data_IF_012037815023
#
_entry.id   IF_012037815023
#
_cell.length_a   1.000
_cell.length_b   1.000
_cell.length_c   1.000
_cell.angle_alpha   90.00
_cell.angle_beta   90.00
_cell.angle_gamma   90.00
#
_symmetry.space_group_name_H-M   'P 1'
#
loop_
_entity.id
_entity.type
_entity.pdbx_description
1 polymer ?
#
# COMPACT_ATOMS: atom_id res chain seq x y z
N UNK A 1 5.64 -30.52 -6.28
CA UNK A 1 6.27 -31.05 -4.73
C UNK A 1 5.38 -31.73 -4.95
N UNK A 2 6.80 -33.10 -3.38
CA UNK A 2 5.88 -34.28 -3.03
C UNK A 2 6.00 -34.37 -1.83
N UNK A 3 5.22 -35.06 -1.17
CA UNK A 3 5.31 -34.95 0.40
C UNK A 3 5.89 -36.38 0.44
N UNK A 4 6.75 -36.98 1.62
CA UNK A 4 7.49 -37.80 1.80
C UNK A 4 7.20 -38.39 3.08
N UNK A 5 7.48 -37.56 4.08
CA UNK A 5 7.00 -38.33 5.92
C UNK A 5 6.34 -37.00 6.50
N UNK A 6 5.21 -37.22 7.10
CA UNK A 6 4.97 -36.42 8.33
C UNK A 6 5.41 -36.87 9.25
N UNK A 7 5.71 -36.32 10.84
CA UNK A 7 6.33 -36.64 11.46
C UNK A 7 6.07 -35.49 12.83
N UNK A 8 4.86 -36.31 13.98
CA UNK A 8 4.83 -34.97 14.86
C UNK A 8 5.34 -35.50 16.55
N UNK A 9 5.64 -35.04 17.35
CA UNK A 9 6.38 -35.73 18.56
C UNK A 9 5.69 -34.44 19.69
N UNK A 10 5.67 -35.38 20.93
CA UNK A 10 4.63 -34.25 21.82
C UNK A 10 5.21 -35.06 23.38
N UNK A 11 5.94 -34.26 24.26
CA UNK A 11 6.55 -34.26 25.16
C UNK A 11 5.29 -33.70 26.08
N UNK A 12 5.24 -34.41 27.24
CA UNK A 12 4.01 -34.23 28.43
C UNK A 12 4.85 -34.10 29.95
N UNK A 13 4.02 -33.18 30.40
CA UNK A 13 4.24 -32.95 32.41
C UNK A 13 4.23 -34.52 32.76
N UNK A 14 5.73 -34.62 33.61
CA UNK A 14 6.29 -35.56 33.98
C UNK A 14 6.15 -37.16 33.60
N UNK A 15 5.71 -37.18 32.37
CA UNK A 15 6.17 -38.35 31.73
C UNK A 15 7.66 -38.53 30.76
N UNK A 16 8.17 -39.77 30.82
CA UNK A 16 9.10 -39.90 30.11
C UNK A 16 9.16 -40.14 28.52
N UNK A 17 8.06 -40.46 28.22
CA UNK A 17 6.86 -41.02 27.29
C UNK A 17 7.24 -40.42 26.21
N UNK A 18 7.61 -40.19 25.28
CA UNK A 18 7.04 -39.20 23.74
C UNK A 18 6.31 -39.82 23.05
N UNK A 19 5.50 -38.91 22.81
CA UNK A 19 3.45 -39.24 21.91
C UNK A 19 3.70 -38.48 20.92
N UNK A 20 3.03 -38.95 19.55
CA UNK A 20 2.78 -38.74 18.68
C UNK A 20 2.91 -39.57 17.65
N UNK A 21 3.04 -39.32 16.14
CA UNK A 21 3.17 -39.81 15.00
C UNK A 21 4.06 -39.68 14.04
N UNK A 22 4.45 -40.64 13.27
CA UNK A 22 5.42 -40.52 11.88
C UNK A 22 4.97 -41.86 10.76
N UNK A 23 4.29 -40.45 9.88
CA UNK A 23 3.80 -41.33 8.44
C UNK A 23 4.54 -40.94 7.42
N UNK A 24 5.25 -42.15 6.49
CA UNK A 24 5.78 -41.93 5.63
C UNK A 24 4.45 -41.98 3.98
N UNK A 25 4.62 -41.72 3.19
CA UNK A 25 3.84 -41.78 2.14
C UNK A 25 4.72 -41.83 0.72
N UNK A 26 4.11 -42.69 0.37
CA UNK A 26 4.47 -43.27 -1.31
C UNK A 26 4.00 -42.41 -2.15
N UNK A 27 4.73 -42.80 -3.51
CA UNK A 27 4.08 -42.03 -4.78
C UNK A 27 3.07 -42.49 -5.40
N UNK A 28 2.17 -41.42 -5.77
CA UNK A 28 0.57 -41.75 -5.94
C UNK A 28 -0.62 -41.49 -4.91
N UNK A 29 -1.13 -42.93 -5.08
CA UNK A 29 -2.62 -42.14 -4.39
C UNK A 29 -2.26 -43.40 -2.74
N UNK A 30 -2.50 -42.05 -1.74
CA UNK A 30 -2.08 -42.98 -0.19
C UNK A 30 -3.00 -42.38 0.37
N UNK A 31 -4.28 -43.66 1.15
CA UNK A 31 -5.08 -43.52 1.55
C UNK A 31 -5.03 -43.11 3.12
N UNK A 32 -6.17 -42.56 3.84
CA UNK A 32 -5.52 -42.49 5.72
C UNK A 32 -7.08 -43.24 5.92
N UNK A 33 -7.09 -44.26 6.53
CA UNK A 33 -8.33 -44.50 7.23
C UNK A 33 -8.16 -44.92 8.76
N UNK A 34 -9.21 -44.47 9.52
CA UNK A 34 -9.77 -44.21 11.09
C UNK A 34 -11.02 -44.02 11.23
N UNK A 35 -11.64 -44.57 12.61
CA UNK A 35 -12.53 -44.42 12.98
C UNK A 35 -12.94 -42.21 13.24
N UNK A 36 -13.57 -42.37 13.40
CA UNK A 36 -14.30 -40.43 13.91
C UNK A 36 -13.06 -40.35 15.07
N UNK A 37 -12.69 -39.39 14.75
CA UNK A 37 -12.13 -38.32 15.94
C UNK A 37 -10.79 -39.25 16.13
N UNK A 38 -10.26 -40.00 15.55
CA UNK A 38 -8.67 -40.85 15.16
C UNK A 38 -7.95 -39.88 15.10
N UNK A 39 -8.23 -38.86 14.70
CA UNK A 39 -6.87 -38.08 14.56
C UNK A 39 -6.36 -37.28 12.93
N UNK A 40 -7.60 -38.16 11.74
CA UNK A 40 -7.43 -38.51 10.44
C UNK A 40 -6.79 -36.63 10.00
N UNK A 41 -7.48 -35.73 10.34
CA UNK A 41 -7.70 -34.82 9.58
C UNK A 41 -6.52 -33.81 10.43
N UNK A 42 -6.15 -34.38 11.61
CA UNK A 42 -4.83 -33.84 12.59
C UNK A 42 -4.01 -34.24 11.96
N UNK A 43 -3.49 -34.84 10.97
CA UNK A 43 -2.28 -35.36 10.17
C UNK A 43 -2.34 -34.10 8.91
N UNK A 44 -3.65 -34.05 8.34
CA UNK A 44 -3.58 -33.21 7.68
C UNK A 44 -3.19 -31.57 8.02
N UNK A 45 -4.08 -31.16 8.98
CA UNK A 45 -3.62 -30.14 9.43
C UNK A 45 -2.20 -29.71 9.53
N UNK A 46 -1.49 -30.76 10.06
CA UNK A 46 -0.06 -30.81 10.13
C UNK A 46 0.70 -30.37 9.46
N UNK A 47 0.52 -31.29 8.17
CA UNK A 47 1.26 -30.53 6.89
C UNK A 47 1.07 -29.41 6.35
N UNK A 48 -0.10 -28.65 6.45
CA UNK A 48 -0.16 -27.04 6.11
C UNK A 48 0.25 -26.44 6.80
N UNK A 49 0.60 -27.00 8.62
CA UNK A 49 0.93 -26.10 9.72
C UNK A 49 2.65 -26.16 9.06
N UNK A 50 3.02 -26.96 8.46
CA UNK A 50 4.13 -27.47 8.31
C UNK A 50 4.89 -26.46 7.29
N UNK A 51 4.09 -26.36 6.39
CA UNK A 51 4.19 -25.18 4.87
C UNK A 51 3.90 -23.95 5.70
N UNK A 52 3.02 -23.49 6.32
CA UNK A 52 2.79 -22.12 6.55
C UNK A 52 1.82 -21.82 6.27
N UNK A 53 1.17 -22.69 6.07
CA UNK A 53 -0.51 -22.59 5.45
C UNK A 53 -1.51 -22.83 5.80
N UNK A 54 -1.79 -22.58 7.58
CA UNK A 54 -2.63 -23.03 8.49
C UNK A 54 -3.96 -21.86 8.14
N UNK A 55 -3.93 -20.82 7.34
CA UNK A 55 -4.94 -20.02 7.02
C UNK A 55 -5.68 -20.17 6.19
N UNK A 56 -5.41 -21.59 5.14
CA UNK A 56 -6.35 -22.52 4.45
C UNK A 56 -7.20 -23.08 5.03
N UNK A 57 -7.16 -23.68 6.20
CA UNK A 57 -7.89 -24.25 7.42
C UNK A 57 -9.10 -23.37 8.32
N UNK A 58 -8.42 -22.00 7.86
CA UNK A 58 -10.05 -21.14 8.35
C UNK A 58 -9.62 -20.53 9.67
N UNK A 59 -8.24 -20.30 10.23
CA UNK A 59 -7.95 -19.54 11.51
C UNK A 59 -6.83 -18.82 11.01
N UNK A 60 -6.82 -17.60 12.00
CA UNK A 60 -5.01 -17.17 12.14
C UNK A 60 -4.92 -17.52 12.99
N UNK A 61 -3.69 -18.23 13.13
CA UNK A 61 -2.51 -18.78 14.88
C UNK A 61 -3.24 -20.28 14.82
N UNK A 62 -2.39 -21.09 15.63
CA UNK A 62 -2.39 -22.12 16.36
C UNK A 62 -3.81 -22.91 16.88
N UNK A 63 -5.22 -22.24 16.92
CA UNK A 63 -6.12 -22.57 17.20
C UNK A 63 -6.63 -23.77 16.04
N UNK A 64 -5.91 -23.42 14.96
CA UNK A 64 -6.72 -24.96 13.60
C UNK A 64 -5.97 -26.47 13.94
N UNK A 65 -4.70 -26.30 15.01
CA UNK A 65 -4.35 -27.75 15.63
C UNK A 65 -5.10 -28.51 16.61
N UNK A 66 -4.99 -29.87 16.41
CA UNK A 66 -5.90 -30.25 17.69
C UNK A 66 -5.79 -29.96 19.11
N UNK A 67 -6.22 -29.67 19.81
CA UNK A 67 -5.87 -29.33 21.36
C UNK A 67 -4.87 -30.38 21.91
N UNK A 68 -4.98 -31.61 21.56
CA UNK A 68 -4.41 -32.94 21.92
C UNK A 68 -2.37 -32.83 21.12
N UNK A 69 -2.45 -31.44 20.35
CA UNK A 69 -1.20 -31.16 20.09
C UNK A 69 -0.56 -30.52 21.14
N UNK A 70 -1.01 -29.38 21.23
CA UNK A 70 -0.87 -28.44 22.64
C UNK A 70 -1.17 -27.98 23.73
N UNK A 71 -2.14 -28.53 24.35
CA UNK A 71 -2.85 -28.24 25.72
C UNK A 71 -2.91 -29.23 26.64
N UNK A 72 -3.71 -31.08 25.92
CA UNK A 72 -3.67 -31.81 26.79
C UNK A 72 -4.34 -33.01 25.57
N UNK A 73 -4.51 -34.16 26.00
CA UNK A 73 -5.20 -35.38 25.76
C UNK A 73 -5.08 -36.66 26.27
N UNK A 74 -5.71 -37.54 26.31
CA UNK A 74 -6.43 -38.76 27.40
C UNK A 74 -5.47 -39.48 26.86
N UNK A 75 -4.43 -40.67 27.80
CA UNK A 75 -3.88 -41.91 27.28
C UNK A 75 -4.12 -42.81 28.66
N UNK A 76 -4.48 -44.01 28.63
CA UNK A 76 -4.80 -44.61 29.76
C UNK A 76 -5.60 -44.87 30.94
N UNK A 77 -6.85 -43.58 30.44
CA UNK A 77 -7.60 -43.40 31.39
C UNK A 77 -7.43 -41.95 32.29
N UNK A 78 -6.05 -41.52 32.07
CA UNK A 78 -4.85 -40.03 32.40
C UNK A 78 -5.04 -39.11 31.33
N UNK A 79 -5.80 -37.98 31.90
CA UNK A 79 -4.95 -36.48 31.20
C UNK A 79 -4.02 -35.71 30.95
N UNK A 80 -3.50 -36.24 30.08
CA UNK A 80 -1.38 -35.55 30.17
C UNK A 80 -1.61 -34.33 29.35
N UNK A 81 -0.83 -33.59 30.37
CA UNK A 81 -0.48 -32.04 29.56
C UNK A 81 0.69 -31.80 29.01
N UNK A 82 0.41 -31.36 27.80
CA UNK A 82 1.80 -31.17 26.57
C UNK A 82 2.62 -30.06 27.15
N UNK A 83 3.81 -30.35 27.21
CA UNK A 83 4.83 -29.05 27.66
C UNK A 83 5.19 -28.88 26.01
N UNK A 84 5.81 -29.58 25.46
CA UNK A 84 6.39 -29.06 24.14
C UNK A 84 6.40 -29.88 22.98
N UNK A 85 5.97 -29.49 21.98
CA UNK A 85 5.43 -30.78 20.54
C UNK A 85 5.69 -29.74 19.55
N UNK A 86 6.25 -30.62 18.19
CA UNK A 86 6.10 -30.54 17.16
C UNK A 86 6.02 -31.08 15.92
N UNK A 87 6.15 -30.25 14.67
CA UNK A 87 5.76 -31.34 13.59
C UNK A 87 6.94 -30.77 12.26
N UNK A 88 7.36 -32.43 11.85
CA UNK A 88 8.39 -31.96 10.84
C UNK A 88 7.83 -32.97 9.40
N UNK A 89 8.19 -32.11 8.51
CA UNK A 89 7.32 -32.54 7.05
C UNK A 89 8.58 -32.59 6.39
N UNK A 90 8.84 -33.94 5.66
CA UNK A 90 9.83 -34.03 4.74
C UNK A 90 8.83 -33.76 2.88
N UNK A 91 9.61 -32.54 2.40
CA UNK A 91 8.93 -32.20 0.85
C UNK A 91 10.21 -32.58 0.34
N UNK A 92 9.78 -32.80 -0.69
CA UNK A 92 10.62 -33.32 -2.02
C UNK A 92 10.26 -32.92 -3.80
N UNK A 93 11.00 -31.92 -4.23
CA UNK A 93 10.81 -31.62 -5.29
C UNK A 93 11.70 -32.55 -6.65
N UNK A 94 11.63 -31.81 -7.97
CA UNK A 94 12.54 -33.05 -8.75
C UNK A 94 14.21 -33.23 -8.23
N UNK A 95 14.62 -31.77 -8.20
CA UNK A 95 16.68 -31.60 -7.47
C UNK A 95 17.15 -31.61 -6.17
N UNK A 96 16.17 -31.23 -5.40
CA UNK A 96 15.97 -30.83 -4.25
C UNK A 96 14.71 -31.70 -2.70
N UNK A 97 15.86 -32.14 -1.65
CA UNK A 97 14.73 -32.28 -0.56
C UNK A 97 14.79 -31.96 0.34
N UNK A 98 13.63 -31.39 1.58
CA UNK A 98 14.04 -30.74 2.50
C UNK A 98 12.94 -31.01 3.88
N UNK A 99 13.21 -31.04 5.04
CA UNK A 99 12.95 -31.00 6.40
C UNK A 99 12.33 -30.07 6.68
N UNK A 100 10.81 -29.63 6.80
CA UNK A 100 10.37 -28.58 7.55
C UNK A 100 10.33 -29.26 9.14
N UNK A 101 11.07 -28.07 9.81
CA UNK A 101 10.25 -28.48 11.76
C UNK A 101 9.96 -26.95 12.39
N UNK A 102 8.57 -27.07 12.76
CA UNK A 102 7.58 -26.18 13.37
C UNK A 102 7.37 -26.23 14.74
N UNK A 103 7.46 -25.68 15.37
CA UNK A 103 7.44 -25.83 16.92
C UNK A 103 5.52 -25.62 16.76
N UNK A 104 4.66 -26.70 17.51
CA UNK A 104 3.58 -26.37 17.70
C UNK A 104 3.46 -25.63 19.02
N UNK A 105 4.29 -26.10 20.38
CA UNK A 105 4.08 -25.70 21.34
C UNK A 105 5.87 -25.74 21.79
N UNK A 106 6.08 -24.64 22.55
CA UNK A 106 7.52 -24.86 23.10
C UNK A 106 7.54 -24.57 24.54
N UNK A 107 8.65 -25.44 25.19
CA UNK A 107 8.94 -24.69 26.37
C UNK A 107 9.46 -23.39 27.12
N UNK A 108 10.71 -23.41 25.84
CA UNK A 108 11.59 -22.29 25.83
C UNK A 108 11.19 -20.98 25.04
N UNK A 109 9.77 -21.03 24.46
CA UNK A 109 9.09 -19.59 24.01
C UNK A 109 9.87 -19.41 22.60
N UNK A 110 10.28 -20.47 22.18
CA UNK A 110 10.71 -20.74 20.34
C UNK A 110 9.14 -20.09 19.73
N UNK A 111 9.20 -18.75 19.31
CA UNK A 111 8.16 -18.16 17.84
C UNK A 111 7.50 -19.54 17.11
N UNK A 112 6.07 -19.74 17.45
CA UNK A 112 5.53 -21.13 16.39
C UNK A 112 5.45 -20.31 15.03
N UNK A 113 6.04 -18.89 14.80
CA UNK A 113 6.16 -18.00 13.53
C UNK A 113 7.28 -18.42 13.17
N UNK A 114 8.37 -19.36 13.08
CA UNK A 114 9.56 -19.98 12.73
C UNK A 114 9.41 -21.43 12.10
N UNK A 115 9.87 -21.25 10.96
CA UNK A 115 10.31 -22.45 10.58
C UNK A 115 11.71 -22.86 10.02
N UNK A 116 12.07 -24.15 10.95
CA UNK A 116 13.62 -24.79 10.68
C UNK A 116 13.84 -25.84 9.52
N UNK A 117 14.82 -24.99 7.96
CA UNK A 117 15.01 -26.04 7.38
C UNK A 117 16.00 -26.54 7.27
N UNK A 118 15.82 -27.97 7.19
CA UNK A 118 16.89 -28.84 6.89
C UNK A 118 17.27 -29.49 5.29
N UNK A 119 18.28 -28.85 4.71
CA UNK A 119 18.56 -28.90 3.66
C UNK A 119 19.99 -29.30 3.08
N UNK A 120 20.47 -31.08 2.21
CA UNK A 120 21.72 -31.32 2.02
C UNK A 120 22.66 -30.87 3.92
N UNK A 121 22.19 -31.38 4.99
CA UNK A 121 22.93 -31.32 5.84
C UNK A 121 23.01 -29.42 6.52
N UNK A 122 22.52 -28.63 5.94
CA UNK A 122 22.64 -27.53 6.49
C UNK A 122 21.41 -26.85 7.07
N UNK A 123 20.96 -26.66 7.78
CA UNK A 123 19.96 -25.89 8.94
C UNK A 123 19.95 -24.64 8.91
N UNK A 124 18.82 -23.88 8.08
CA UNK A 124 18.41 -22.74 8.15
C UNK A 124 17.40 -22.14 8.97
N UNK A 125 16.44 -21.42 9.38
CA UNK A 125 15.80 -20.70 10.32
C UNK A 125 14.99 -19.51 9.55
N UNK A 126 13.82 -19.58 8.81
CA UNK A 126 12.82 -18.63 7.87
C UNK A 126 11.82 -18.25 8.80
N UNK A 127 11.52 -17.08 9.14
CA UNK A 127 10.07 -16.39 9.70
C UNK A 127 8.70 -16.59 8.99
N UNK A 128 7.75 -16.37 9.64
CA UNK A 128 6.45 -16.61 9.04
C UNK A 128 5.53 -15.10 9.63
N UNK A 129 4.43 -14.75 9.03
CA UNK A 129 3.54 -14.23 9.36
C UNK A 129 3.98 -12.98 10.02
N UNK A 130 5.35 -12.42 9.28
CA UNK A 130 5.41 -10.95 9.80
C UNK A 130 6.08 -9.94 8.57
N UNK A 131 6.22 -8.93 8.52
CA UNK A 131 6.57 -8.26 7.32
C UNK A 131 7.97 -8.29 6.83
N UNK A 132 7.55 -9.11 4.78
CA UNK A 132 8.91 -9.31 4.14
C UNK A 132 8.97 -10.49 4.11
N UNK A 133 7.88 -11.62 4.94
CA UNK A 133 7.70 -12.89 5.13
C UNK A 133 8.03 -13.96 3.35
N UNK A 134 7.50 -12.89 2.54
CA UNK A 134 7.27 -12.92 0.94
C UNK A 134 8.28 -12.47 0.26
N UNK A 135 9.52 -11.39 0.80
CA UNK A 135 10.29 -11.24 -0.29
C UNK A 135 11.36 -11.31 0.35
N UNK A 136 12.09 -10.98 1.81
CA UNK A 136 13.11 -11.03 1.90
C UNK A 136 13.83 -12.43 1.81
N UNK A 137 14.92 -12.21 1.78
CA UNK A 137 15.80 -14.03 1.94
C UNK A 137 15.01 -14.77 3.48
N UNK A 138 14.76 -14.09 4.58
CA UNK A 138 14.75 -14.75 5.60
C UNK A 138 13.41 -15.45 5.90
N UNK A 139 12.49 -14.99 4.67
CA UNK A 139 10.98 -14.77 4.85
C UNK A 139 10.75 -16.49 4.16
N UNK A 140 10.40 -17.12 4.91
CA UNK A 140 9.78 -18.92 4.52
C UNK A 140 8.97 -18.78 3.32
N UNK A 141 8.13 -17.87 2.75
CA UNK A 141 7.10 -18.05 1.63
C UNK A 141 8.23 -17.68 0.52
N UNK A 142 8.93 -16.61 0.59
CA UNK A 142 10.20 -16.81 -0.29
C UNK A 142 10.92 -17.66 -0.76
N UNK A 143 11.53 -18.37 0.25
CA UNK A 143 12.19 -19.79 0.45
C UNK A 143 11.56 -20.63 -0.03
N UNK A 144 9.98 -21.11 -0.13
CA UNK A 144 9.60 -22.16 -0.21
C UNK A 144 8.86 -21.89 -1.97
N UNK A 145 9.06 -20.95 -2.10
CA UNK A 145 8.89 -20.13 -3.74
C UNK A 145 9.93 -20.50 -4.57
N UNK A 146 11.03 -20.76 -4.34
CA UNK A 146 12.04 -20.66 -4.67
C UNK A 146 12.40 -22.33 -4.92
N UNK A 147 12.17 -23.11 -3.57
CA UNK A 147 12.10 -24.22 -3.65
C UNK A 147 11.08 -24.94 -4.60
N UNK A 148 9.99 -24.54 -4.70
CA UNK A 148 8.67 -24.79 -5.83
C UNK A 148 8.88 -24.68 -6.78
N UNK A 149 10.22 -23.38 -7.61
CA UNK A 149 10.42 -22.88 -9.10
C UNK A 149 9.40 -22.26 -9.20
N UNK A 150 8.13 -21.80 -8.11
CA UNK A 150 6.99 -20.94 -8.68
C UNK A 150 7.38 -19.65 -9.12
N UNK A 151 6.88 -18.39 -10.27
CA UNK A 151 7.28 -17.44 -10.48
C UNK A 151 5.91 -16.54 -9.98
N UNK A 152 5.81 -16.18 -9.15
CA UNK A 152 4.66 -15.29 -8.80
C UNK A 152 4.43 -14.28 -9.09
N UNK A 153 3.31 -13.76 -9.78
CA UNK A 153 3.29 -12.49 -10.69
C UNK A 153 3.32 -11.31 -9.69
N UNK A 154 4.38 -10.03 -9.55
CA UNK A 154 4.21 -9.50 -9.06
C UNK A 154 4.20 -7.97 -9.32
N UNK A 155 3.66 -7.10 -8.84
CA UNK A 155 3.36 -5.36 -8.93
C UNK A 155 4.64 -4.71 -8.74
N UNK A 156 5.43 -4.62 -9.94
CA UNK A 156 6.60 -3.80 -9.79
C UNK A 156 6.99 -2.77 -9.98
N UNK A 157 6.92 -2.00 -9.05
CA UNK A 157 8.01 -0.47 -9.25
C UNK A 157 7.34 0.74 -7.92
N UNK A 158 8.48 1.16 -7.58
CA UNK A 158 8.28 2.55 -7.10
C UNK A 158 7.17 3.17 -6.01
N UNK A 159 6.46 2.58 -5.27
CA UNK A 159 5.59 3.16 -3.74
C UNK A 159 6.40 2.02 -2.90
N UNK A 160 6.33 2.45 -1.48
CA UNK A 160 6.49 1.91 -0.52
C UNK A 160 5.63 0.85 -0.33
N UNK A 161 4.78 0.60 -1.12
CA UNK A 161 3.76 -0.72 -0.83
C UNK A 161 4.07 -1.52 -2.16
N UNK A 162 4.89 -2.57 -1.41
CA UNK A 162 5.34 -3.90 -2.25
C UNK A 162 3.64 -5.11 -2.47
N UNK A 163 2.43 -4.40 -2.92
CA UNK A 163 1.66 -5.22 -3.38
C UNK A 163 2.14 -6.18 -4.25
N UNK A 164 2.30 -7.66 -3.50
CA UNK A 164 2.08 -8.84 -4.96
C UNK A 164 0.42 -8.80 -5.15
N UNK A 165 0.33 -9.09 -6.42
CA UNK A 165 -0.77 -9.30 -7.39
C UNK A 165 -1.33 -10.89 -7.01
N UNK A 166 -0.37 -11.78 -6.42
CA UNK A 166 -0.77 -12.91 -5.93
C UNK A 166 0.26 -13.66 -4.75
N UNK A 167 0.04 -14.01 -3.87
CA UNK A 167 0.85 -14.48 -2.65
C UNK A 167 1.00 -16.59 -2.85
N UNK A 168 2.31 -16.93 -2.10
CA UNK A 168 1.48 -18.27 -2.66
C UNK A 168 0.91 -18.73 -1.91
N UNK A 169 0.07 -18.46 -0.86
CA UNK A 169 -0.96 -18.76 0.11
C UNK A 169 -2.08 -18.76 -0.68
N UNK A 170 -2.15 -18.25 -1.61
CA UNK A 170 -3.24 -17.76 -2.59
C UNK A 170 -3.70 -19.08 -3.62
N UNK A 171 -1.94 -19.33 -3.73
CA UNK A 171 -2.09 -20.64 -4.69
C UNK A 171 -2.79 -22.11 -4.46
N UNK A 172 -1.57 -22.40 -3.17
CA UNK A 172 -2.28 -23.41 -2.40
C UNK A 172 -3.70 -23.74 -2.26
N UNK A 173 -4.25 -22.67 -2.29
CA UNK A 173 -5.95 -23.31 -2.22
C UNK A 173 -6.56 -24.22 -3.35
N UNK A 174 -5.69 -24.94 -4.39
CA UNK A 174 -5.80 -25.70 -5.50
C UNK A 174 -5.63 -26.70 -5.23
N UNK A 175 -4.23 -26.93 -4.61
CA UNK A 175 -3.63 -27.95 -3.89
C UNK A 175 -4.56 -28.83 -2.56
N UNK A 176 -5.76 -28.38 -2.06
CA UNK A 176 -6.46 -28.59 -0.89
C UNK A 176 -8.14 -28.76 -1.17
N UNK A 177 -8.59 -29.67 -0.58
CA UNK A 177 -9.96 -29.66 -0.38
C UNK A 177 -9.80 -30.34 0.78
N UNK A 178 -11.19 -29.13 1.41
CA UNK A 178 -11.43 -29.85 3.48
C UNK A 178 -12.52 -30.16 3.09
N UNK A 179 -12.48 -31.11 4.41
CA UNK A 179 -13.45 -31.68 4.50
C UNK A 179 -15.43 -31.03 5.17
N UNK A 180 -14.96 -30.14 5.40
CA UNK A 180 -16.60 -29.19 6.18
C UNK A 180 -16.81 -28.21 5.02
N UNK A 181 -15.76 -27.36 3.89
CA UNK A 181 -16.26 -26.26 3.14
C UNK A 181 -15.81 -26.61 1.73
N UNK A 182 -14.99 -27.47 2.02
CA UNK A 182 -14.19 -28.04 0.31
C UNK A 182 -15.40 -28.57 -0.73
N UNK A 183 -16.06 -29.06 -0.24
CA UNK A 183 -17.18 -29.81 -1.20
C UNK A 183 -18.23 -29.13 -1.80
N UNK A 184 -18.54 -27.88 -1.53
CA UNK A 184 -19.26 -26.62 -1.79
C UNK A 184 -18.47 -25.60 -2.53
N UNK A 185 -16.95 -25.33 -2.41
CA UNK A 185 -16.66 -24.21 -3.55
C UNK A 185 -15.36 -24.90 -4.40
N UNK A 186 -14.90 -24.92 -5.80
CA UNK A 186 -13.47 -25.64 -6.18
C UNK A 186 -12.44 -25.13 -5.37
N UNK A 187 -12.11 -24.16 -4.61
CA UNK A 187 -10.93 -23.71 -3.94
C UNK A 187 -11.35 -23.80 -2.42
N UNK A 188 -9.85 -24.42 -1.30
CA UNK A 188 -9.87 -24.34 -0.37
C UNK A 188 -10.30 -23.14 0.42
N UNK A 189 -10.04 -22.31 1.27
CA UNK A 189 -10.46 -21.08 2.12
C UNK A 189 -9.30 -20.28 1.80
N UNK A 190 -9.43 -19.69 0.73
CA UNK A 190 -8.55 -18.37 -0.10
C UNK A 190 -8.27 -17.62 1.22
N UNK A 191 -6.93 -17.09 1.43
CA UNK A 191 -6.93 -15.70 2.33
C UNK A 191 -7.24 -14.45 1.68
N UNK A 192 -7.44 -13.71 2.26
CA UNK A 192 -7.92 -12.65 1.55
C UNK A 192 -6.83 -11.99 2.13
N UNK A 193 -5.97 -11.30 1.52
CA UNK A 193 -4.89 -10.31 1.49
C UNK A 193 -5.53 -8.60 0.54
N UNK A 194 -6.43 -8.33 0.17
CA UNK A 194 -7.12 -7.32 -0.17
C UNK A 194 -6.72 -7.46 -1.55
N UNK A 195 -6.28 -8.40 -2.13
CA UNK A 195 -6.28 -8.55 -3.81
C UNK A 195 -7.63 -8.96 -4.55
N UNK A 196 -7.99 -7.76 -5.30
CA UNK A 196 -9.13 -7.87 -5.92
C UNK A 196 -9.42 -9.17 -6.84
N UNK A 197 -10.52 -9.83 -6.47
CA UNK A 197 -10.90 -11.02 -7.74
C UNK A 197 -9.84 -12.19 -7.61
N UNK A 198 -9.26 -12.48 -6.46
CA UNK A 198 -8.23 -13.62 -6.31
C UNK A 198 -8.68 -14.79 -6.64
N UNK A 199 -9.51 -15.40 -6.89
CA UNK A 199 -9.78 -16.38 -7.48
C UNK A 199 -9.64 -16.47 -8.98
N UNK A 200 -10.22 -15.39 -9.60
CA UNK A 200 -10.05 -15.46 -11.30
C UNK A 200 -8.43 -15.00 -11.34
N UNK A 201 -7.62 -14.09 -10.31
CA UNK A 201 -6.49 -14.09 -11.03
C UNK A 201 -5.69 -15.57 -10.68
N UNK A 202 -6.05 -16.16 -9.64
CA UNK A 202 -5.46 -17.44 -9.25
C UNK A 202 -5.70 -18.73 -10.77
N UNK A 203 -7.03 -18.50 -11.52
CA UNK A 203 -7.03 -19.80 -12.54
C UNK A 203 -6.38 -19.13 -13.57
N UNK A 204 -6.19 -17.63 -13.65
CA UNK A 204 -5.46 -16.98 -14.86
C UNK A 204 -3.98 -17.15 -14.85
N UNK A 205 -3.72 -17.04 -13.41
CA UNK A 205 -2.14 -17.56 -12.91
C UNK A 205 -1.81 -19.01 -13.13
N UNK A 206 -2.73 -20.10 -13.31
CA UNK A 206 -2.58 -21.33 -13.33
C UNK A 206 -2.58 -21.87 -14.67
N UNK A 207 -3.73 -21.28 -15.92
CA UNK A 207 -3.43 -21.02 -17.26
C UNK A 207 -2.53 -20.52 -17.76
N UNK A 208 -1.80 -19.54 -17.35
CA UNK A 208 -0.53 -18.48 -17.84
C UNK A 208 -1.30 -17.77 -18.64
N UNK A 209 -2.60 -17.32 -18.39
CA UNK A 209 -3.03 -16.31 -19.63
C UNK A 209 -2.22 -14.50 -19.11
N UNK A 210 -2.32 -14.32 -20.92
CA UNK A 210 -1.60 -13.02 -20.89
C UNK A 210 -2.95 -11.81 -20.21
N UNK A 211 -3.90 -12.68 -19.98
CA UNK A 211 -4.72 -11.59 -18.90
C UNK A 211 -4.63 -10.40 -17.71
N UNK A 212 -3.81 -11.55 -17.08
CA UNK A 212 -3.23 -11.72 -15.49
C UNK A 212 -2.27 -10.23 -15.96
N UNK A 213 -1.23 -10.79 -16.82
CA UNK A 213 -0.03 -9.94 -16.94
C UNK A 213 -0.60 -8.45 -17.36
N UNK A 214 -1.22 -7.89 -18.45
CA UNK A 214 -2.16 -7.11 -19.04
C UNK A 214 -2.92 -6.35 -17.84
N UNK A 215 -3.97 -7.16 -16.75
CA UNK A 215 -4.48 -6.30 -15.74
C UNK A 215 -3.42 -6.04 -14.94
N UNK A 216 -2.43 -6.27 -14.36
CA UNK A 216 -1.16 -6.06 -13.57
C UNK A 216 -0.68 -4.55 -14.24
N UNK A 217 -0.18 -4.65 -15.26
CA UNK A 217 0.61 -3.50 -16.45
C UNK A 217 -0.64 -2.69 -16.26
N UNK A 218 -1.17 -2.21 -16.55
CA UNK A 218 -2.38 -1.67 -16.34
C UNK A 218 -2.77 -0.97 -15.16
N UNK A 219 -3.15 -1.71 -13.57
CA UNK A 219 -2.89 -1.28 -12.33
C UNK A 219 -1.49 -0.39 -12.10
N UNK A 220 -0.39 -1.22 -12.92
CA UNK A 220 1.07 -0.35 -12.50
C UNK A 220 0.88 1.44 -13.12
N UNK A 221 0.39 0.94 -14.50
CA UNK A 221 -0.01 2.33 -15.46
C UNK A 221 -0.72 3.13 -14.76
N UNK A 222 -2.02 3.12 -14.24
CA UNK A 222 -2.83 3.67 -13.49
C UNK A 222 -2.31 4.36 -11.92
N UNK A 223 -1.24 3.79 -11.11
CA UNK A 223 -0.06 4.45 -10.40
C UNK A 223 0.58 5.38 -10.79
N UNK A 224 1.11 5.20 -11.85
CA UNK A 224 2.35 5.82 -12.46
C UNK A 224 1.59 6.93 -12.70
N UNK A 225 0.34 6.88 -13.66
CA UNK A 225 -0.38 8.08 -14.03
C UNK A 225 -1.14 9.12 -12.83
N UNK A 226 -1.53 8.54 -11.47
CA UNK A 226 -1.40 9.30 -10.69
C UNK A 226 -0.11 9.69 -9.65
N UNK A 227 0.83 9.07 -9.67
CA UNK A 227 1.90 10.01 -9.19
C UNK A 227 2.21 10.84 -9.69
N UNK A 228 2.16 10.99 -10.92
CA UNK A 228 2.70 12.22 -12.02
C UNK A 228 1.60 13.27 -11.70
N UNK A 229 0.30 12.80 -11.91
CA UNK A 229 -0.59 14.17 -11.63
C UNK A 229 0.00 15.08 -10.33
N UNK A 230 -0.51 14.16 -9.10
CA UNK A 230 0.00 14.35 -8.03
C UNK A 230 0.96 15.05 -7.61
N UNK A 231 2.52 14.63 -8.38
CA UNK A 231 3.55 15.21 -8.31
C UNK A 231 3.31 16.83 -9.47
N UNK A 232 2.70 16.78 -10.07
CA UNK A 232 1.99 18.19 -11.24
C UNK A 232 1.67 19.03 -9.86
N UNK A 233 0.11 18.40 -9.56
CA UNK A 233 -0.33 19.37 -8.65
C UNK A 233 0.47 19.93 -7.77
N UNK A 234 1.52 19.04 -6.61
CA UNK A 234 1.98 19.71 -5.91
C UNK A 234 3.50 21.02 -6.29
N UNK A 235 3.89 20.60 -8.20
CA UNK A 235 4.67 21.53 -8.21
C UNK A 235 4.34 22.88 -8.59
N UNK A 236 2.99 22.65 -9.33
CA UNK A 236 2.26 23.31 -10.16
C UNK A 236 1.77 24.65 -9.02
N UNK A 237 1.30 24.18 -7.63
CA UNK A 237 0.47 25.12 -6.23
C UNK A 237 2.15 25.73 -5.78
N UNK A 238 3.33 25.32 -6.05
CA UNK A 238 4.35 25.71 -5.53
C UNK A 238 4.58 26.61 -6.21
N UNK A 239 4.52 27.12 -7.79
CA UNK A 239 4.59 27.74 -8.52
C UNK A 239 3.43 29.11 -8.57
N UNK A 240 2.19 29.11 -8.55
CA UNK A 240 0.81 29.65 -8.24
C UNK A 240 1.41 30.55 -7.05
N UNK A 241 1.60 29.60 -6.38
CA UNK A 241 1.61 30.64 -4.56
C UNK A 241 3.21 31.36 -5.09
N UNK A 242 4.07 31.30 -5.24
CA UNK A 242 5.13 32.41 -5.72
C UNK A 242 4.55 33.14 -6.74
N UNK A 243 4.06 33.12 -7.58
CA UNK A 243 3.24 33.98 -8.69
C UNK A 243 2.87 35.07 -7.97
N UNK A 244 1.48 34.36 -6.85
CA UNK A 244 0.65 35.20 -6.39
C UNK A 244 1.19 36.39 -5.14
N UNK A 245 1.99 35.78 -4.72
CA UNK A 245 2.76 36.39 -3.80
C UNK A 245 3.52 37.63 -4.17
N UNK A 246 3.53 37.85 -5.61
CA UNK A 246 4.23 38.93 -6.03
C UNK A 246 3.27 39.87 -7.12
N UNK A 247 2.29 39.43 -7.02
CA UNK A 247 1.21 39.92 -7.70
C UNK A 247 0.70 39.34 -9.38
N UNK A 248 1.44 38.15 -9.78
CA UNK A 248 1.43 37.61 -10.62
C UNK A 248 0.08 36.44 -10.70
N UNK A 249 -0.74 36.76 -12.16
CA UNK A 249 -1.18 35.22 -11.84
C UNK A 249 -0.93 34.36 -13.01
N UNK A 250 -0.96 32.86 -12.90
CA UNK A 250 -0.52 32.00 -13.91
C UNK A 250 -1.62 31.75 -14.97
N UNK A 251 -0.85 31.82 -16.18
CA UNK A 251 -2.13 31.66 -17.50
C UNK A 251 -1.59 30.85 -18.39
N UNK A 252 -2.37 29.71 -18.79
CA UNK A 252 -2.24 28.34 -20.17
C UNK A 252 -1.56 27.23 -19.09
N UNK A 253 -1.35 27.38 -17.88
CA UNK A 253 -0.53 26.53 -17.07
C UNK A 253 -2.24 25.87 -16.35
N UNK A 254 -2.21 24.81 -16.25
CA UNK A 254 -3.78 24.71 -15.11
C UNK A 254 -2.72 23.20 -14.27
N UNK A 255 -3.72 23.36 -13.12
CA UNK A 255 -3.57 21.98 -11.80
C UNK A 255 -4.03 21.05 -12.66
N UNK A 256 -4.66 20.50 -13.96
CA UNK A 256 -5.02 19.26 -14.58
C UNK A 256 -4.15 19.10 -15.67
N UNK A 257 -3.60 18.54 -15.49
CA UNK A 257 -2.13 17.83 -16.02
C UNK A 257 -2.85 17.96 -17.89
N UNK A 258 -4.30 17.20 -17.79
CA UNK A 258 -4.60 16.54 -19.20
C UNK A 258 -4.75 18.10 -20.11
N UNK A 259 -5.23 19.42 -19.27
CA UNK A 259 -6.25 20.39 -20.18
C UNK A 259 -4.72 21.29 -20.27
N UNK A 260 -2.88 21.05 -19.85
CA UNK A 260 -1.89 21.77 -20.53
C UNK A 260 -1.63 21.29 -21.98
N UNK A 261 -2.22 21.81 -22.71
CA UNK A 261 -1.66 21.66 -24.05
C UNK A 261 -0.32 22.45 -24.50
N UNK A 262 0.81 21.54 -23.66
CA UNK A 262 2.23 21.52 -23.68
C UNK A 262 2.97 22.47 -24.40
N UNK A 263 2.05 22.93 -25.95
CA UNK A 263 3.15 23.63 -27.25
C UNK A 263 2.53 25.16 -26.27
N UNK A 264 1.48 25.67 -25.57
CA UNK A 264 1.50 27.18 -25.07
C UNK A 264 2.58 27.96 -23.94
N UNK A 265 2.97 26.64 -23.44
CA UNK A 265 4.10 27.44 -22.35
C UNK A 265 5.07 28.68 -22.53
N UNK A 266 4.61 29.52 -23.23
CA UNK A 266 5.63 30.92 -22.57
C UNK A 266 5.25 31.61 -21.55
N UNK A 267 7.00 32.01 -21.67
CA UNK A 267 7.45 33.16 -20.54
C UNK A 267 6.10 34.42 -19.87
N UNK A 268 5.05 33.93 -21.03
CA UNK A 268 3.85 35.40 -21.11
C UNK A 268 2.08 34.78 -20.10
N UNK A 269 3.01 33.67 -20.06
CA UNK A 269 2.11 32.91 -19.15
C UNK A 269 1.96 33.75 -17.31
N UNK A 270 2.77 34.38 -17.35
CA UNK A 270 2.44 35.32 -16.13
C UNK A 270 1.84 36.48 -16.26
N UNK A 271 0.52 37.03 -15.64
CA UNK A 271 -0.14 38.25 -16.00
C UNK A 271 0.04 39.26 -15.00
N UNK A 272 -0.19 39.97 -14.83
CA UNK A 272 -0.50 41.11 -14.10
C UNK A 272 -2.16 41.79 -14.44
N UNK A 273 -3.06 41.80 -13.66
CA UNK A 273 -4.20 42.60 -14.04
C UNK A 273 -3.90 44.38 -13.82
N UNK A 274 -4.10 44.57 -14.48
CA UNK A 274 -3.90 46.26 -14.43
C UNK A 274 -5.11 47.16 -13.92
N UNK A 275 -4.72 48.12 -13.09
CA UNK A 275 -5.55 49.05 -12.33
C UNK A 275 -6.36 50.03 -13.42
N UNK A 276 -5.95 49.95 -14.49
CA UNK A 276 -6.57 51.67 -15.13
C UNK A 276 -7.58 51.01 -15.98
N UNK A 277 -7.12 49.25 -16.66
CA UNK A 277 -7.97 48.81 -17.99
C UNK A 277 -8.95 47.61 -18.09
N UNK A 278 -8.64 46.68 -16.35
CA UNK A 278 -9.34 45.67 -15.65
C UNK A 278 -8.64 44.75 -17.48
N UNK A 279 -7.51 44.61 -17.69
CA UNK A 279 -6.86 43.86 -18.75
C UNK A 279 -5.73 43.09 -18.22
N UNK A 280 -5.52 41.83 -18.80
CA UNK A 280 -3.92 41.22 -18.50
C UNK A 280 -3.14 41.73 -19.32
N UNK A 281 -1.94 41.89 -18.66
CA UNK A 281 -0.93 42.39 -19.26
C UNK A 281 0.25 41.21 -19.17
N UNK A 282 1.13 40.93 -20.03
CA UNK A 282 1.72 40.08 -20.26
C UNK A 282 3.39 40.77 -19.52
N UNK A 283 4.07 40.03 -19.00
CA UNK A 283 5.13 40.14 -18.14
C UNK A 283 5.93 41.18 -18.62
N UNK A 284 6.43 40.63 -20.47
CA UNK A 284 7.63 41.35 -21.27
C UNK A 284 6.38 43.03 -21.55
N UNK A 285 5.14 43.09 -21.49
CA UNK A 285 4.43 44.38 -21.85
C UNK A 285 4.84 45.58 -20.63
N UNK A 286 4.63 44.63 -19.19
CA UNK A 286 4.37 45.40 -17.99
C UNK A 286 5.88 46.00 -17.58
N UNK A 287 6.83 45.28 -18.12
CA UNK A 287 8.17 45.50 -18.03
C UNK A 287 8.40 46.68 -18.72
N UNK A 288 8.13 46.84 -20.14
CA UNK A 288 8.04 47.58 -21.17
C UNK A 288 7.48 48.92 -20.68
N UNK A 289 5.93 49.24 -19.78
CA UNK A 289 5.79 49.93 -19.49
C UNK A 289 6.04 50.60 -17.99
N UNK A 290 6.86 49.89 -17.62
CA UNK A 290 7.53 50.32 -16.31
C UNK A 290 9.00 50.92 -16.45
N UNK A 291 9.19 50.43 -17.27
CA UNK A 291 10.96 51.49 -18.32
C UNK A 291 10.12 52.35 -18.89
N UNK A 292 9.24 52.56 -19.36
CA UNK A 292 8.50 53.84 -19.89
C UNK A 292 8.39 54.72 -18.99
N UNK A 293 7.36 54.43 -18.00
CA UNK A 293 6.94 55.19 -17.04
C UNK A 293 8.35 55.74 -16.28
N UNK A 294 9.24 55.07 -16.00
CA UNK A 294 10.45 55.31 -15.39
C UNK A 294 11.23 56.56 -16.39
N UNK A 295 11.15 56.37 -17.47
CA UNK A 295 12.20 57.30 -18.51
C UNK A 295 11.40 58.83 -18.60
N UNK A 296 10.35 58.71 -18.21
CA UNK A 296 8.78 59.59 -18.20
C UNK A 296 9.09 60.52 -17.24
N UNK A 297 9.25 59.87 -15.92
CA UNK A 297 9.57 60.47 -14.27
C UNK A 297 11.32 60.84 -14.53
N UNK A 298 12.15 59.87 -15.20
CA UNK A 298 13.42 60.48 -15.27
C UNK A 298 13.12 61.87 -16.12
N UNK A 299 12.37 62.03 -17.16
CA UNK A 299 12.28 63.48 -17.74
C UNK A 299 11.40 64.68 -17.31
N UNK A 300 10.42 64.32 -16.67
CA UNK A 300 9.92 65.42 -15.15
C UNK A 300 10.93 65.75 -14.27
N UNK A 301 11.88 65.13 -13.74
CA UNK A 301 12.70 65.79 -12.73
C UNK A 301 13.87 66.58 -13.36
N UNK A 302 14.37 65.73 -14.93
CA UNK A 302 15.67 67.45 -15.60
C UNK A 302 15.02 68.00 -15.97
N UNK A 303 13.07 68.10 -16.11
CA UNK A 303 13.05 69.24 -16.68
C UNK A 303 12.35 70.43 -15.16
N UNK A 304 12.41 69.27 -14.18
CA UNK A 304 12.28 70.82 -12.79
C UNK A 304 13.32 70.76 -12.17
N UNK A 305 14.64 70.33 -12.27
CA UNK A 305 16.01 70.86 -12.22
C UNK A 305 16.05 72.42 -12.36
N UNK A 306 15.36 73.28 -12.90
CA UNK A 306 16.02 74.88 -13.21
C UNK A 306 15.46 75.54 -11.97
N UNK A 307 14.97 74.97 -11.02
CA UNK A 307 15.03 76.24 -9.75
C UNK A 307 14.65 74.64 -8.66
N UNK A 308 15.83 74.51 -7.63
CA UNK A 308 16.03 74.34 -6.12
C UNK A 308 17.22 73.67 -6.19
N UNK A 309 17.31 74.13 -4.60
CA UNK A 309 19.43 73.25 -4.19
C UNK A 309 18.92 71.97 -3.83
N UNK A 310 20.32 71.24 -3.82
CA UNK A 310 21.15 69.81 -4.05
C UNK A 310 19.84 69.22 -2.63
N UNK A 311 20.29 69.77 -1.34
CA UNK A 311 20.03 69.50 0.05
C UNK A 311 18.25 69.03 -0.16
N UNK A 312 17.60 69.67 -0.64
CA UNK A 312 15.88 69.47 -0.62
C UNK A 312 15.56 68.55 -1.40
N UNK A 313 16.14 68.42 -2.40
CA UNK A 313 15.99 67.29 -3.44
C UNK A 313 15.95 65.69 -3.12
N UNK A 314 17.15 66.01 -2.12
CA UNK A 314 17.79 64.79 -1.47
C UNK A 314 17.25 64.02 -0.24
N UNK A 315 16.84 65.63 0.35
CA UNK A 315 15.50 64.82 1.79
C UNK A 315 14.16 64.28 1.17
N UNK A 316 13.81 65.20 -0.23
CA UNK A 316 12.86 64.97 -0.55
C UNK A 316 12.33 62.79 -1.04
N UNK A 317 13.59 62.85 -1.63
CA UNK A 317 13.86 61.30 -2.08
C UNK A 317 13.96 60.53 -1.08
N UNK A 318 14.62 60.59 -0.16
CA UNK A 318 14.60 59.74 1.28
C UNK A 318 13.08 59.89 1.77
N UNK A 319 12.65 60.68 1.95
CA UNK A 319 11.42 60.49 2.18
C UNK A 319 10.20 59.56 1.19
N UNK A 320 10.35 60.40 -0.10
CA UNK A 320 9.26 59.10 -1.20
C UNK A 320 10.13 58.19 -1.13
N UNK A 321 11.21 57.79 -0.63
CA UNK A 321 11.74 55.91 -0.92
C UNK A 321 11.15 55.63 0.67
N UNK A 322 11.24 56.16 1.79
CA UNK A 322 10.33 55.69 2.61
C UNK A 322 9.02 55.35 2.58
N UNK A 323 8.04 55.93 1.90
CA UNK A 323 6.82 55.70 1.72
C UNK A 323 6.57 54.79 0.64
N UNK A 324 7.41 54.80 -0.39
CA UNK A 324 6.88 53.62 -1.40
C UNK A 324 7.99 52.21 -0.81
N UNK A 325 8.26 52.28 0.78
CA UNK A 325 8.84 51.19 1.26
C UNK A 325 7.71 50.34 2.22
N UNK A 326 6.45 51.80 3.02
CA UNK A 326 5.80 51.66 3.49
C UNK A 326 4.87 51.07 3.15
N UNK A 327 4.82 51.95 1.66
CA UNK A 327 3.10 51.39 0.45
C UNK A 327 3.38 49.82 0.24
N UNK A 328 4.50 49.43 0.21
CA UNK A 328 4.99 48.06 -0.12
C UNK A 328 4.64 47.11 0.79
N UNK A 329 5.59 47.41 1.80
CA UNK A 329 4.82 46.72 3.07
C UNK A 329 3.29 46.79 3.50
N UNK A 330 2.39 47.34 3.14
CA UNK A 330 1.21 47.43 3.18
C UNK A 330 0.58 46.60 1.78
N UNK A 331 0.99 46.86 0.83
CA UNK A 331 0.60 46.09 -0.34
C UNK A 331 0.86 44.50 0.12
N UNK A 332 2.05 43.83 0.33
CA UNK A 332 2.28 42.89 0.86
C UNK A 332 1.56 42.13 1.85
N UNK A 333 1.34 43.07 3.10
CA UNK A 333 0.12 42.79 4.15
C UNK A 333 -0.86 42.21 3.47
N UNK A 334 -2.12 43.32 2.50
CA UNK A 334 -2.98 43.29 2.16
C UNK A 334 -3.14 42.04 1.30
N UNK A 335 -2.06 41.48 0.20
CA UNK A 335 -1.53 40.40 -0.71
C UNK A 335 -1.83 39.06 0.00
N UNK A 336 -1.01 39.11 1.49
CA UNK A 336 -0.84 38.26 2.55
C UNK A 336 -2.72 38.05 3.10
N UNK A 337 -3.02 38.70 3.47
CA UNK A 337 -4.70 39.00 3.79
C UNK A 337 -5.55 38.14 3.01
N UNK A 338 -5.08 38.59 1.37
CA UNK A 338 -5.88 38.10 0.46
C UNK A 338 -5.45 36.20 0.41
N UNK A 339 -4.48 36.02 0.47
CA UNK A 339 -4.07 34.84 0.46
C UNK A 339 -4.71 33.84 1.36
N UNK A 340 -5.08 34.28 2.59
CA UNK A 340 -5.63 33.83 3.63
C UNK A 340 -6.65 33.89 3.45
N UNK A 341 -7.55 34.57 3.30
CA UNK A 341 -8.98 34.66 2.75
C UNK A 341 -9.25 33.52 1.63
N UNK A 342 -8.39 33.85 0.62
CA UNK A 342 -8.50 32.46 -0.74
C UNK A 342 -8.50 30.90 0.32
N UNK A 343 -7.70 30.85 1.39
CA UNK A 343 -7.66 29.52 1.35
C UNK A 343 -8.40 28.94 2.61
N UNK A 344 -8.97 30.08 2.96
CA UNK A 344 -10.12 29.95 4.20
C UNK A 344 -11.76 29.89 3.06
N UNK A 345 -11.63 30.05 1.91
CA UNK A 345 -12.70 30.05 0.80
C UNK A 345 -12.12 28.68 0.17
N UNK A 346 -11.15 28.11 0.20
CA UNK A 346 -11.12 26.95 -0.82
C UNK A 346 -11.19 25.41 0.53
N UNK A 347 -10.99 25.94 1.83
CA UNK A 347 -11.59 25.07 3.02
C UNK A 347 -12.94 24.79 2.98
N UNK A 348 -13.74 26.10 2.79
CA UNK A 348 -15.32 25.96 2.60
C UNK A 348 -15.89 25.04 1.59
N UNK A 349 -15.36 25.13 1.15
CA UNK A 349 -15.62 24.31 -0.38
C UNK A 349 -15.56 23.29 -0.16
N UNK A 350 -14.06 22.79 0.30
CA UNK A 350 -14.48 21.62 0.68
C UNK A 350 -15.21 20.70 1.74
N UNK A 351 -15.40 21.12 2.06
CA UNK A 351 -16.67 21.36 3.81
C UNK A 351 -18.03 21.11 2.57
N UNK A 352 -18.39 21.96 2.34
CA UNK A 352 -19.68 21.69 0.70
C UNK A 352 -19.16 20.49 0.56
N UNK A 353 -18.89 20.33 -0.68
CA UNK A 353 -18.49 18.78 -1.05
C UNK A 353 -18.87 17.93 -0.09
N UNK A 354 -18.06 17.73 1.44
CA UNK A 354 -17.96 16.61 2.48
C UNK A 354 -19.29 16.94 2.82
N UNK A 355 -19.82 17.82 3.11
CA UNK A 355 -21.82 18.05 3.26
C UNK A 355 -22.56 17.22 2.07
N UNK A 356 -22.05 17.86 0.02
CA UNK A 356 -22.92 16.99 -0.17
C UNK A 356 -23.17 15.64 -0.84
N UNK A 357 -22.06 14.76 -0.58
CA UNK A 357 -21.67 13.74 -0.33
C UNK A 357 -22.17 12.89 0.51
N UNK A 358 -22.38 13.69 2.16
CA UNK A 358 -23.33 13.32 3.11
C UNK A 358 -24.77 13.39 2.60
N UNK A 359 -25.31 14.33 2.18
CA UNK A 359 -26.75 14.75 1.74
C UNK A 359 -27.39 13.54 0.85
N UNK A 360 -25.99 13.20 -0.53
CA UNK A 360 -26.28 12.27 -1.53
C UNK A 360 -26.26 10.53 -0.28
N UNK A 361 -25.16 10.40 0.68
CA UNK A 361 -25.37 9.12 1.60
C UNK A 361 -26.53 9.42 2.20
N UNK A 362 -27.43 9.87 2.84
CA UNK A 362 -28.66 10.10 3.34
C UNK A 362 -29.72 9.69 2.41
N UNK A 363 -29.89 10.35 1.60
CA UNK A 363 -30.91 10.44 0.50
C UNK A 363 -31.22 9.10 -0.04
N UNK A 364 -29.87 8.37 -0.50
CA UNK A 364 -29.54 6.91 -0.70
C UNK A 364 -29.75 6.27 0.72
N UNK A 365 -29.95 6.26 1.67
CA UNK A 365 -30.62 5.60 2.77
C UNK A 365 -31.87 5.56 3.07
N UNK A 366 -32.72 6.67 3.03
CA UNK A 366 -33.56 7.11 2.80
C UNK A 366 -34.48 6.19 1.93
N UNK A 367 -33.99 6.47 0.48
CA UNK A 367 -34.38 5.16 -0.76
C UNK A 367 -34.00 3.85 -0.36
N UNK A 368 -33.43 3.27 0.27
CA UNK A 368 -33.33 2.04 0.97
C UNK A 368 -33.94 1.72 2.11
N UNK A 369 -34.28 2.65 2.61
CA UNK A 369 -35.51 2.58 4.07
C UNK A 369 -37.09 2.50 3.83
N UNK A 370 -37.30 3.14 1.95
CA UNK A 370 -38.60 3.22 1.41
C UNK A 370 -38.71 1.54 0.48
N UNK A 371 -37.23 0.64 0.81
CA UNK A 371 -37.78 -0.53 0.15
C UNK A 371 -37.66 -1.49 1.26
N UNK A 372 -37.56 -1.48 1.84
CA UNK A 372 -37.97 -1.87 3.14
C UNK A 372 -39.30 -2.39 3.69
N UNK A 373 -39.71 -4.00 3.73
CA UNK A 373 -41.27 -3.74 3.88
C UNK A 373 -41.93 -3.79 5.23
N UNK A 374 -42.40 -2.51 5.64
CA UNK A 374 -43.30 -2.81 6.95
C UNK A 374 -43.30 -4.41 7.16
N UNK A 375 -42.70 -4.56 8.50
CA UNK A 375 -42.75 -5.63 9.47
C UNK A 375 -43.76 -5.78 10.32
#
# INVERSE_FOLDING_TARGET
MEIKQIKVLIDVKHHATRFGFCYGFSSGLNIITGQNSSGKSTIVSCIYYCLGMEQLLGGNRSLVLDKSLFEEFEYDNNTLQVTNSYAELIIKNETREATLKRYIKSFNNESCNKIIVIENGSTSSYYLHSGGDHDRPEGFYNWLTLFLGITLPTVHEDALDQGKSLYLQNVFPCALIEQTKGWSDFFAQMPNFGIKDAKQKLVEFLLQLESLDNEIRKDILLQREKNIKDEWGMRYTKISERATSQGFSLRGIYPDLIKNDLKGVSLSSLSVISEEKRDWIDLKDYISNLVGERSDILKKIKNEENSNTPDNIKNSQLKLQSEITLLNRQLRAINNEKIKEQRKIDGYLEEIKKIDIEIERLDSAIKLDRFMPDA
#
